data_IF_146074379430
#
_entry.id   IF_146074379430
#
_cell.length_a   1.000
_cell.length_b   1.000
_cell.length_c   1.000
_cell.angle_alpha   90.00
_cell.angle_beta   90.00
_cell.angle_gamma   90.00
#
_symmetry.space_group_name_H-M   'P 1'
#
loop_
_entity.id
_entity.type
_entity.pdbx_description
1 polymer ?
#
# COMPACT_ATOMS: atom_id res chain seq x y z
N UNK A 1 26.90 37.51 -17.32
CA UNK A 1 26.69 38.69 -17.14
C UNK A 1 26.55 39.34 -15.51
N UNK A 2 26.72 38.49 -14.72
CA UNK A 2 26.66 38.60 -13.00
C UNK A 2 26.94 39.96 -12.92
N UNK A 3 26.51 40.87 -12.20
CA UNK A 3 26.65 42.39 -11.39
C UNK A 3 27.60 42.00 -10.12
N UNK A 4 28.81 42.31 -9.79
CA UNK A 4 29.08 41.83 -8.30
C UNK A 4 28.86 43.13 -7.64
N UNK A 5 28.98 44.48 -8.13
CA UNK A 5 28.59 45.79 -7.33
C UNK A 5 28.73 47.09 -8.11
N UNK A 6 27.88 47.56 -8.11
CA UNK A 6 27.45 48.85 -8.21
C UNK A 6 28.50 50.02 -7.63
N UNK A 7 29.05 50.81 -8.69
CA UNK A 7 29.72 52.01 -8.38
C UNK A 7 29.61 53.28 -8.54
N UNK A 8 29.94 54.04 -7.79
CA UNK A 8 29.51 55.72 -7.63
C UNK A 8 29.80 56.20 -9.19
N UNK A 9 28.25 57.09 -9.99
CA UNK A 9 28.69 57.36 -11.43
C UNK A 9 27.62 56.24 -12.11
N UNK A 10 27.23 55.46 -11.45
CA UNK A 10 26.20 54.35 -12.70
C UNK A 10 27.31 53.12 -13.27
N UNK A 11 28.11 53.12 -12.80
CA UNK A 11 29.01 51.97 -13.47
C UNK A 11 29.03 50.99 -12.82
N UNK A 12 29.27 49.86 -13.05
CA UNK A 12 28.69 48.32 -12.44
C UNK A 12 29.86 47.49 -12.74
N UNK A 13 30.76 46.51 -11.69
CA UNK A 13 30.93 45.82 -12.21
C UNK A 13 30.29 44.68 -12.27
N UNK A 14 31.46 43.53 -12.98
CA UNK A 14 30.80 42.52 -13.55
C UNK A 14 31.56 41.20 -13.38
N UNK A 15 31.37 40.05 -12.90
CA UNK A 15 32.23 39.15 -12.74
C UNK A 15 32.92 38.37 -13.86
N UNK A 16 32.87 39.29 -15.19
CA UNK A 16 33.53 39.18 -16.31
C UNK A 16 34.66 39.79 -16.19
N UNK A 17 34.53 41.09 -15.65
CA UNK A 17 35.58 42.20 -15.51
C UNK A 17 36.82 41.97 -14.43
N UNK A 18 36.36 40.92 -13.70
CA UNK A 18 37.48 40.16 -12.46
C UNK A 18 37.92 38.73 -12.61
N UNK A 19 37.00 38.23 -13.10
CA UNK A 19 36.82 36.67 -13.71
C UNK A 19 36.88 36.16 -14.98
N UNK A 20 38.05 35.30 -15.12
CA UNK A 20 37.99 34.30 -16.29
C UNK A 20 36.48 33.34 -16.34
N UNK A 21 34.91 33.96 -17.24
CA UNK A 21 33.96 32.76 -17.19
C UNK A 21 33.93 31.87 -18.22
N UNK A 22 34.29 30.79 -18.34
CA UNK A 22 34.01 29.76 -19.16
C UNK A 22 33.00 28.75 -19.13
N UNK A 23 32.39 28.26 -20.01
CA UNK A 23 31.42 27.26 -20.24
C UNK A 23 32.09 26.10 -20.45
N UNK A 24 32.83 25.27 -18.71
CA UNK A 24 33.75 24.12 -19.21
C UNK A 24 33.07 22.89 -18.35
N UNK A 25 33.47 21.92 -18.58
CA UNK A 25 33.25 20.57 -17.62
C UNK A 25 34.15 20.58 -16.23
N UNK A 26 33.00 19.96 -15.38
CA UNK A 26 33.34 19.94 -13.51
C UNK A 26 35.01 19.70 -13.61
N UNK A 27 35.37 18.66 -14.48
CA UNK A 27 36.70 17.45 -14.46
C UNK A 27 36.63 16.79 -15.51
N UNK A 28 37.74 16.28 -16.16
CA UNK A 28 38.14 15.98 -17.03
C UNK A 28 38.45 13.98 -16.75
N UNK A 29 38.14 13.51 -15.73
CA UNK A 29 38.56 12.75 -14.98
C UNK A 29 38.21 11.48 -15.82
N UNK A 30 37.19 11.58 -16.57
CA UNK A 30 36.04 10.53 -16.84
C UNK A 30 35.67 10.88 -17.90
N UNK A 31 35.75 10.06 -19.23
CA UNK A 31 35.02 9.69 -20.20
C UNK A 31 33.54 8.83 -20.40
N UNK A 32 32.64 8.70 -20.85
CA UNK A 32 31.35 8.02 -21.74
C UNK A 32 31.61 7.49 -22.67
N UNK A 33 31.58 6.31 -23.10
CA UNK A 33 31.10 5.90 -24.31
C UNK A 33 29.86 4.87 -24.18
N UNK A 34 28.95 4.34 -25.46
CA UNK A 34 28.23 3.72 -25.25
C UNK A 34 28.17 3.05 -26.54
N UNK A 35 28.23 1.59 -26.89
CA UNK A 35 29.14 0.72 -27.80
C UNK A 35 30.14 0.91 -28.43
N UNK A 36 30.64 1.71 -27.84
CA UNK A 36 32.24 1.98 -28.51
C UNK A 36 31.92 3.57 -29.08
N UNK A 37 31.26 3.80 -29.32
CA UNK A 37 30.86 5.90 -29.70
C UNK A 37 31.04 6.18 -28.37
N UNK A 38 31.62 7.57 -28.55
CA UNK A 38 31.69 8.65 -27.52
C UNK A 38 30.12 8.80 -27.15
N UNK A 39 29.97 9.07 -26.15
CA UNK A 39 28.53 9.57 -25.55
C UNK A 39 28.56 10.42 -24.01
N UNK A 40 27.59 10.72 -23.75
CA UNK A 40 27.44 11.92 -22.68
C UNK A 40 26.09 11.07 -21.87
N UNK A 41 26.52 10.60 -20.56
CA UNK A 41 25.66 9.97 -19.70
C UNK A 41 24.96 11.43 -18.68
N UNK A 42 23.66 10.95 -19.02
CA UNK A 42 22.98 11.96 -17.82
C UNK A 42 22.19 10.87 -16.90
N UNK A 43 22.51 11.52 -15.69
CA UNK A 43 21.72 10.61 -14.32
C UNK A 43 20.62 11.68 -13.94
N UNK A 44 19.21 11.07 -13.84
CA UNK A 44 18.29 11.88 -13.73
C UNK A 44 17.88 11.45 -11.94
N UNK A 45 18.11 11.79 -10.99
CA UNK A 45 17.28 11.19 -9.64
C UNK A 45 16.15 12.24 -9.18
N UNK A 46 15.39 11.21 -8.63
CA UNK A 46 14.05 12.16 -7.82
C UNK A 46 14.27 12.51 -6.48
N UNK A 47 13.69 13.34 -5.96
CA UNK A 47 13.73 14.11 -4.53
C UNK A 47 13.18 13.19 -3.91
N UNK A 48 13.10 13.02 -2.51
CA UNK A 48 12.57 11.91 -1.49
C UNK A 48 11.31 12.25 -1.60
N UNK A 49 10.25 11.15 -1.99
CA UNK A 49 8.80 11.57 -1.33
C UNK A 49 8.14 11.81 -2.76
N UNK A 50 8.90 12.02 -3.66
CA UNK A 50 8.13 12.24 -4.99
C UNK A 50 7.76 11.00 -5.91
N UNK A 51 6.70 10.56 -7.07
CA UNK A 51 6.35 9.60 -7.59
C UNK A 51 7.04 9.09 -8.26
N UNK A 52 8.42 8.06 -8.60
CA UNK A 52 8.76 8.13 -9.21
C UNK A 52 8.43 7.40 -10.89
N UNK A 53 6.96 6.68 -10.36
CA UNK A 53 6.87 6.37 -11.78
C UNK A 53 6.07 7.17 -12.72
N UNK A 54 5.54 8.27 -11.85
CA UNK A 54 5.10 9.64 -12.80
C UNK A 54 6.28 10.47 -13.22
N UNK A 55 7.36 10.35 -12.74
CA UNK A 55 8.34 11.17 -13.11
C UNK A 55 9.10 10.70 -14.29
N UNK A 56 9.50 9.40 -13.94
CA UNK A 56 9.93 8.13 -15.27
C UNK A 56 8.85 8.42 -16.76
N UNK A 57 7.64 8.47 -16.21
CA UNK A 57 6.78 8.40 -17.71
C UNK A 57 7.10 10.14 -18.06
N UNK A 58 6.59 10.92 -17.67
CA UNK A 58 7.05 12.68 -17.82
C UNK A 58 8.65 12.75 -18.47
N UNK A 59 9.67 12.16 -18.07
CA UNK A 59 10.88 12.11 -18.73
C UNK A 59 10.97 11.11 -20.29
N UNK A 60 10.51 10.14 -20.48
CA UNK A 60 10.03 9.21 -21.46
C UNK A 60 9.77 10.18 -22.46
N UNK A 61 8.56 10.56 -22.06
CA UNK A 61 7.21 11.38 -23.08
C UNK A 61 8.20 12.87 -23.14
N UNK A 62 8.93 13.86 -22.66
CA UNK A 62 9.59 14.74 -22.95
C UNK A 62 10.88 14.47 -24.21
N UNK A 63 11.58 12.82 -23.64
CA UNK A 63 12.28 12.31 -24.60
C UNK A 63 12.56 12.75 -26.10
N UNK A 64 10.75 11.81 -25.96
CA UNK A 64 9.88 11.58 -27.50
C UNK A 64 9.64 12.70 -28.18
N UNK A 65 9.09 13.93 -27.40
CA UNK A 65 9.26 15.31 -27.78
C UNK A 65 10.45 15.98 -28.03
N UNK A 66 11.87 15.72 -27.41
CA UNK A 66 12.66 16.29 -28.20
C UNK A 66 13.73 15.45 -29.02
N UNK A 67 13.12 14.54 -29.32
CA UNK A 67 13.78 13.41 -30.13
C UNK A 67 14.09 14.30 -31.79
N UNK A 68 12.63 14.93 -32.40
CA UNK A 68 13.38 15.60 -33.39
C UNK A 68 13.88 17.01 -33.34
N UNK A 69 14.40 17.62 -32.24
CA UNK A 69 15.03 18.76 -32.00
C UNK A 69 16.37 18.67 -31.64
N UNK A 70 16.96 17.36 -31.82
CA UNK A 70 18.31 16.45 -31.56
C UNK A 70 18.80 17.04 -32.87
N UNK A 71 20.77 17.23 -32.94
CA UNK A 71 21.62 17.30 -33.87
C UNK A 71 21.64 16.11 -34.62
N UNK A 72 21.28 16.18 -36.18
CA UNK A 72 22.04 15.14 -36.94
C UNK A 72 23.11 14.38 -36.41
N UNK A 73 22.98 13.20 -36.06
CA UNK A 73 23.55 12.46 -35.62
C UNK A 73 23.92 12.19 -34.22
N UNK A 74 22.89 13.08 -33.45
CA UNK A 74 22.95 12.66 -32.03
C UNK A 74 21.96 11.86 -31.82
N UNK A 75 21.69 10.30 -30.98
CA UNK A 75 20.80 9.61 -30.80
C UNK A 75 20.93 9.44 -29.12
N UNK A 76 19.43 9.12 -28.02
CA UNK A 76 19.97 8.82 -27.05
C UNK A 76 19.20 7.39 -26.49
N UNK A 77 19.74 6.86 -25.75
CA UNK A 77 18.94 5.57 -25.13
C UNK A 77 19.28 5.47 -23.56
N UNK A 78 18.45 5.19 -23.31
CA UNK A 78 17.78 4.86 -21.87
C UNK A 78 18.32 3.53 -21.83
N UNK A 79 19.70 3.48 -20.66
CA UNK A 79 20.46 2.46 -20.32
C UNK A 79 19.74 1.81 -19.08
N UNK A 80 19.80 2.78 -18.21
CA UNK A 80 18.82 2.32 -16.93
C UNK A 80 17.59 2.35 -16.78
N UNK A 81 16.13 2.29 -16.45
CA UNK A 81 15.28 2.92 -16.14
C UNK A 81 14.70 2.02 -14.66
N UNK A 82 14.62 3.03 -14.06
CA UNK A 82 14.01 2.16 -12.99
C UNK A 82 12.49 1.44 -12.66
N UNK A 83 11.99 2.34 -13.66
CA UNK A 83 10.10 1.91 -13.83
C UNK A 83 10.47 0.49 -14.20
N UNK A 84 10.89 -0.34 -14.73
CA UNK A 84 10.67 -1.91 -15.64
C UNK A 84 10.49 -2.78 -14.13
N UNK A 85 11.73 -2.48 -13.19
CA UNK A 85 11.91 -2.89 -11.89
C UNK A 85 10.54 -2.30 -10.63
N UNK A 86 10.29 -1.53 -11.09
CA UNK A 86 9.23 -0.94 -9.78
C UNK A 86 7.90 -1.44 -10.33
N UNK A 87 7.78 -1.40 -11.72
CA UNK A 87 6.28 -2.14 -12.32
C UNK A 87 6.22 -3.47 -12.06
N UNK A 88 7.63 -4.05 -12.23
CA UNK A 88 7.53 -5.83 -12.02
C UNK A 88 7.64 -6.21 -10.68
N UNK A 89 7.90 -5.33 -9.68
CA UNK A 89 7.64 -5.77 -8.14
C UNK A 89 6.30 -5.22 -7.87
N UNK A 90 5.51 -3.98 -8.36
CA UNK A 90 4.13 -3.81 -8.55
C UNK A 90 3.58 -4.38 -8.88
N UNK A 91 3.46 -5.36 -9.98
CA UNK A 91 2.60 -6.22 -10.47
C UNK A 91 2.66 -7.56 -9.80
N UNK A 92 3.83 -7.79 -9.28
CA UNK A 92 4.38 -9.08 -8.24
C UNK A 92 3.19 -8.87 -7.16
N UNK A 93 3.36 -7.47 -6.27
CA UNK A 93 2.87 -7.18 -5.11
C UNK A 93 1.12 -7.59 -4.77
N UNK A 94 0.82 -6.99 -6.05
CA UNK A 94 -0.60 -7.17 -6.78
C UNK A 94 -0.80 -8.43 -6.92
N UNK A 95 -0.53 -9.33 -7.35
CA UNK A 95 -0.61 -10.53 -7.73
C UNK A 95 -0.34 -11.71 -6.16
N UNK A 96 0.36 -11.09 -5.36
CA UNK A 96 0.64 -11.39 -3.67
C UNK A 96 -0.67 -11.06 -3.15
N UNK A 97 -1.03 -10.01 -3.34
CA UNK A 97 -2.77 -9.74 -3.05
C UNK A 97 -3.51 -10.57 -3.09
N UNK A 98 -4.01 -10.94 -4.13
CA UNK A 98 -4.62 -11.40 -4.54
C UNK A 98 -4.63 -13.29 -4.30
N UNK A 99 -3.10 -13.99 -4.45
CA UNK A 99 -2.81 -14.90 -4.22
C UNK A 99 -3.30 -15.31 -2.06
N UNK A 100 -3.14 -14.09 -1.87
CA UNK A 100 -3.23 -14.05 -0.48
C UNK A 100 -4.60 -14.18 0.11
N UNK A 101 -5.21 -13.02 -0.91
CA UNK A 101 -6.83 -13.24 -0.47
C UNK A 101 -7.43 -14.73 -0.83
N UNK A 102 -7.32 -15.34 -1.85
CA UNK A 102 -7.85 -16.54 -2.20
C UNK A 102 -7.50 -17.57 -1.05
N UNK A 103 -6.13 -17.47 -0.70
CA UNK A 103 -5.76 -18.85 0.65
C UNK A 103 -5.91 -18.19 1.68
N UNK A 104 -6.30 -17.19 1.99
CA UNK A 104 -7.46 -16.84 3.19
C UNK A 104 -8.94 -16.84 3.04
N UNK A 105 -9.38 -17.05 1.99
CA UNK A 105 -10.69 -17.22 1.45
C UNK A 105 -11.09 -19.01 1.84
N UNK A 106 -9.73 -19.94 1.25
CA UNK A 106 -9.70 -21.01 1.21
C UNK A 106 -9.99 -21.55 2.74
N UNK A 107 -9.02 -21.04 3.57
CA UNK A 107 -8.54 -21.42 5.50
C UNK A 107 -9.97 -21.06 5.59
N UNK A 108 -10.53 -19.71 5.43
CA UNK A 108 -11.73 -19.90 6.37
C UNK A 108 -12.73 -20.21 5.98
N UNK A 109 -12.96 -20.80 4.61
CA UNK A 109 -13.99 -21.53 4.32
C UNK A 109 -13.63 -23.23 4.31
N UNK A 110 -12.71 -23.69 4.98
CA UNK A 110 -12.37 -24.90 5.34
C UNK A 110 -12.74 -24.79 6.89
N UNK A 111 -12.32 -23.79 7.67
CA UNK A 111 -12.98 -23.31 9.47
C UNK A 111 -14.44 -23.92 9.55
N UNK A 112 -14.90 -22.37 8.45
CA UNK A 112 -16.11 -22.57 8.72
C UNK A 112 -17.43 -23.32 8.07
N UNK A 113 -16.73 -23.85 7.14
CA UNK A 113 -17.84 -25.05 6.37
C UNK A 113 -18.71 -24.61 6.14
N UNK A 114 -18.97 -23.10 6.01
CA UNK A 114 -20.19 -22.58 5.43
C UNK A 114 -20.17 -21.27 4.86
N UNK A 115 -20.31 -21.84 3.48
CA UNK A 115 -20.21 -20.44 1.99
C UNK A 115 -20.44 -19.10 2.61
N UNK A 116 -21.37 -19.31 3.45
CA UNK A 116 -22.42 -17.81 3.39
C UNK A 116 -21.02 -16.80 4.39
N UNK A 117 -20.87 -17.79 5.76
CA UNK A 117 -20.37 -17.52 6.43
C UNK A 117 -19.09 -16.82 6.43
N UNK A 118 -18.30 -18.13 5.42
CA UNK A 118 -17.40 -17.21 4.61
C UNK A 118 -17.28 -16.21 3.84
N UNK A 119 -18.37 -15.50 2.75
CA UNK A 119 -18.29 -14.41 2.08
C UNK A 119 -18.39 -13.28 3.43
N UNK A 120 -18.32 -13.41 4.23
CA UNK A 120 -18.46 -11.84 5.10
C UNK A 120 -16.79 -11.66 5.03
N UNK A 121 -16.22 -12.18 5.80
CA UNK A 121 -14.58 -12.11 5.46
C UNK A 121 -14.17 -11.96 4.37
N UNK A 122 -14.81 -12.38 3.01
CA UNK A 122 -14.21 -12.12 2.13
C UNK A 122 -14.67 -11.01 1.15
N UNK A 123 -15.88 -10.43 1.87
CA UNK A 123 -16.28 -8.83 1.18
C UNK A 123 -15.55 -7.95 2.52
N UNK A 124 -15.37 -8.21 3.55
CA UNK A 124 -14.55 -6.85 4.62
C UNK A 124 -13.12 -6.90 3.82
N UNK A 125 -13.08 -7.94 3.20
CA UNK A 125 -11.18 -7.74 3.36
C UNK A 125 -11.00 -6.24 1.82
N UNK A 126 -11.91 -6.83 0.86
CA UNK A 126 -11.54 -5.42 -0.28
C UNK A 126 -11.74 -4.09 0.12
N UNK A 127 -12.97 -4.17 0.83
CA UNK A 127 -13.44 -2.89 1.45
C UNK A 127 -12.72 -2.27 2.37
N UNK A 128 -11.72 -2.79 2.99
CA UNK A 128 -10.81 -2.51 4.01
C UNK A 128 -9.29 -2.33 3.22
N UNK A 129 -8.94 -3.19 2.39
CA UNK A 129 -8.60 -2.18 1.43
C UNK A 129 -8.48 -1.52 0.82
N UNK A 130 -9.22 -1.28 0.12
CA UNK A 130 -10.39 -0.01 -0.66
C UNK A 130 -10.17 1.66 0.11
N UNK A 131 -10.69 1.19 1.69
CA UNK A 131 -10.73 2.20 2.51
C UNK A 131 -9.27 2.60 3.09
N UNK A 132 -8.58 2.06 2.56
CA UNK A 132 -7.31 2.02 3.27
C UNK A 132 -6.26 3.15 2.04
N UNK A 133 -6.59 2.66 1.31
CA UNK A 133 -6.65 3.32 -0.11
C UNK A 133 -6.68 4.55 -0.19
N UNK A 134 -8.01 4.80 0.15
CA UNK A 134 -8.54 6.15 -0.21
C UNK A 134 -8.14 7.25 1.29
N UNK A 135 -7.96 6.42 2.55
CA UNK A 135 -7.64 7.29 3.56
C UNK A 135 -5.99 7.89 3.35
N UNK A 136 -5.04 6.65 2.79
CA UNK A 136 -3.83 6.97 2.29
C UNK A 136 -3.72 8.39 1.10
N UNK A 137 -4.53 8.18 0.30
CA UNK A 137 -4.90 9.12 -1.06
C UNK A 137 -5.15 10.64 -0.03
N UNK A 138 -5.79 10.40 0.95
CA UNK A 138 -6.25 11.41 1.36
C UNK A 138 -5.15 12.69 2.78
N UNK A 139 -4.52 11.51 3.22
CA UNK A 139 -3.47 11.83 3.78
C UNK A 139 -1.98 12.34 3.05
N UNK A 140 -1.79 12.17 1.72
CA UNK A 140 -1.16 12.57 0.42
C UNK A 140 0.07 11.23 0.83
N UNK A 141 -0.32 10.33 1.09
CA UNK A 141 0.77 9.15 0.83
C UNK A 141 0.35 8.61 -0.94
N UNK A 142 1.73 8.48 -1.45
CA UNK A 142 1.35 7.65 -2.85
C UNK A 142 1.93 5.77 -2.80
N UNK A 143 1.37 4.91 -3.22
CA UNK A 143 1.42 3.92 -3.84
C UNK A 143 2.69 3.83 -4.00
N UNK A 144 3.81 3.03 -3.19
CA UNK A 144 4.91 2.16 -3.69
C UNK A 144 4.99 1.07 -2.80
N UNK A 145 5.93 0.29 -3.34
CA UNK A 145 6.38 -0.81 -2.27
C UNK A 145 6.67 -1.16 -0.76
N UNK A 146 6.75 -0.40 -0.48
CA UNK A 146 6.26 -0.24 1.29
C UNK A 146 4.88 -0.43 1.83
N UNK A 147 4.12 0.75 1.32
CA UNK A 147 2.74 0.45 1.13
C UNK A 147 1.59 -0.43 0.45
N UNK A 148 2.63 -0.80 -0.17
CA UNK A 148 1.82 -2.70 -1.01
C UNK A 148 1.89 -3.43 -0.29
N UNK A 149 3.75 -3.76 0.08
CA UNK A 149 4.15 -4.67 1.83
C UNK A 149 3.03 -4.74 3.13
N UNK A 150 3.02 -3.33 2.65
CA UNK A 150 2.13 -3.46 4.58
C UNK A 150 0.38 -3.67 3.98
N UNK A 151 0.15 -3.51 3.14
CA UNK A 151 -1.07 -4.14 2.85
C UNK A 151 -1.30 -5.31 2.43
N UNK A 152 -0.28 -6.24 2.15
CA UNK A 152 -0.10 -7.14 2.26
C UNK A 152 -0.50 -8.23 3.69
N UNK A 153 0.39 -7.44 4.73
CA UNK A 153 0.39 -7.88 5.84
C UNK A 153 -0.50 -7.65 6.77
N UNK A 154 -1.59 -6.49 6.38
CA UNK A 154 -2.41 -5.89 6.44
C UNK A 154 -3.87 -7.03 6.60
N UNK A 155 -3.72 -7.68 5.19
CA UNK A 155 -4.93 -8.03 4.85
C UNK A 155 -4.97 -9.90 6.42
N UNK A 156 -3.83 -10.44 6.85
CA UNK A 156 -3.75 -11.50 7.45
C UNK A 156 -4.91 -10.64 8.84
N UNK A 157 -4.42 -9.53 9.49
CA UNK A 157 -5.05 -8.35 10.50
C UNK A 157 -6.51 -8.31 9.98
N UNK A 158 -6.90 -8.28 8.62
CA UNK A 158 -8.17 -7.92 8.48
C UNK A 158 -8.84 -8.70 8.82
N UNK A 159 -8.32 -9.93 8.40
CA UNK A 159 -9.36 -11.17 8.04
C UNK A 159 -9.50 -11.52 9.82
N UNK A 160 -8.59 -11.27 10.31
CA UNK A 160 -9.27 -12.05 12.06
C UNK A 160 -10.38 -11.05 12.39
N UNK A 161 -10.01 -9.97 12.61
CA UNK A 161 -11.42 -8.75 12.89
C UNK A 161 -12.67 -9.50 12.57
N UNK A 162 -13.19 -9.54 11.37
CA UNK A 162 -13.82 -10.46 10.62
C UNK A 162 -14.61 -11.78 10.94
N UNK A 163 -13.23 -12.31 10.99
CA UNK A 163 -14.03 -13.67 11.55
C UNK A 163 -14.23 -14.07 12.91
N UNK A 164 -13.74 -13.12 13.76
CA UNK A 164 -13.75 -12.99 15.50
C UNK A 164 -15.56 -12.50 15.23
N UNK A 165 -15.87 -11.65 15.11
CA UNK A 165 -17.41 -11.66 14.70
C UNK A 165 -18.36 -12.49 14.08
N UNK A 166 -17.73 -12.77 13.15
CA UNK A 166 -18.76 -14.15 11.99
C UNK A 166 -18.65 -15.26 13.59
N UNK A 167 -17.58 -15.99 13.84
CA UNK A 167 -17.92 -16.96 14.89
C UNK A 167 -18.10 -16.22 16.22
N UNK A 168 -18.30 -15.62 16.18
CA UNK A 168 -18.79 -14.74 17.83
C UNK A 168 -20.52 -14.73 17.42
N UNK A 169 -21.37 -14.28 16.38
CA UNK A 169 -22.16 -14.82 16.07
C UNK A 169 -22.88 -15.94 15.77
N UNK A 170 -21.91 -16.64 15.13
CA UNK A 170 -22.19 -18.17 15.06
C UNK A 170 -23.03 -19.11 16.37
N UNK A 171 -21.70 -18.40 17.29
CA UNK A 171 -21.72 -18.95 18.79
C UNK A 171 -22.91 -18.47 19.84
N UNK A 172 -22.99 -17.51 19.25
CA UNK A 172 -24.73 -17.07 19.71
C UNK A 172 -25.78 -17.50 19.06
N UNK A 173 -25.80 -17.97 18.26
CA UNK A 173 -27.52 -18.59 17.31
C UNK A 173 -26.93 -20.12 17.88
N UNK A 174 -26.47 -20.68 18.20
CA UNK A 174 -26.01 -21.97 18.47
C UNK A 174 -26.64 -22.12 20.15
N UNK A 175 -26.06 -21.29 20.87
CA UNK A 175 -26.36 -20.82 22.33
C UNK A 175 -28.16 -20.63 22.69
N UNK A 176 -28.31 -19.60 21.86
CA UNK A 176 -29.59 -18.95 22.45
C UNK A 176 -30.71 -19.59 21.19
N UNK A 177 -30.34 -20.27 20.12
CA UNK A 177 -31.37 -20.72 19.00
C UNK A 177 -32.03 -19.56 18.62
N UNK A 178 -31.92 -18.17 18.53
CA UNK A 178 -32.05 -17.08 17.52
C UNK A 178 -31.94 -17.19 16.44
N UNK A 179 -32.66 -16.16 15.68
CA UNK A 179 -32.37 -15.30 14.53
C UNK A 179 -31.02 -15.11 14.30
N UNK A 180 -30.13 -14.71 13.30
CA UNK A 180 -29.06 -14.08 12.74
C UNK A 180 -29.36 -12.65 13.14
N UNK A 181 -30.58 -11.49 12.83
CA UNK A 181 -30.72 -10.63 13.59
C UNK A 181 -30.02 -10.40 15.00
N UNK A 182 -31.02 -11.00 16.21
CA UNK A 182 -30.96 -10.73 17.76
C UNK A 182 -29.70 -11.60 17.98
N UNK A 183 -28.99 -12.39 17.72
CA UNK A 183 -28.26 -13.09 18.05
C UNK A 183 -26.69 -12.24 17.48
N UNK A 184 -26.57 -11.30 16.45
CA UNK A 184 -25.55 -10.61 16.03
C UNK A 184 -25.92 -9.35 17.30
N UNK A 185 -26.94 -8.83 17.58
CA UNK A 185 -27.12 -7.66 18.35
C UNK A 185 -25.88 -8.46 19.57
N UNK A 186 -26.75 -9.36 20.31
CA UNK A 186 -26.19 -9.70 21.51
C UNK A 186 -24.53 -10.36 21.33
N UNK A 187 -24.28 -10.74 20.36
CA UNK A 187 -22.56 -11.12 20.50
C UNK A 187 -22.10 -9.76 19.93
N UNK A 188 -22.69 -8.76 19.09
CA UNK A 188 -21.58 -7.81 19.43
C UNK A 188 -21.30 -6.63 20.43
N UNK A 189 -22.35 -6.91 21.71
CA UNK A 189 -22.75 -6.27 22.82
C UNK A 189 -21.24 -7.25 23.81
N UNK A 190 -21.22 -8.20 23.39
CA UNK A 190 -20.02 -9.27 24.09
C UNK A 190 -18.50 -8.93 23.83
N UNK A 191 -18.66 -8.54 22.53
CA UNK A 191 -17.28 -7.97 21.66
C UNK A 191 -16.70 -7.18 21.33
N UNK A 192 -17.50 -6.21 21.29
CA UNK A 192 -17.22 -4.61 21.10
C UNK A 192 -15.88 -4.16 21.34
N UNK A 193 -15.83 -4.31 22.78
CA UNK A 193 -14.90 -3.92 23.99
C UNK A 193 -13.70 -4.56 23.71
N UNK A 194 -13.94 -5.89 22.98
CA UNK A 194 -12.41 -6.66 22.86
C UNK A 194 -11.86 -6.47 21.14
N UNK A 195 -12.58 -6.10 20.70
CA UNK A 195 -12.43 -5.65 18.66
C UNK A 195 -11.52 -4.39 19.17
N UNK A 196 -12.42 -3.43 19.92
CA UNK A 196 -11.58 -2.08 20.02
C UNK A 196 -10.36 -2.06 21.14
N UNK A 197 -10.24 -2.72 21.89
CA UNK A 197 -8.76 -3.56 22.54
C UNK A 197 -7.55 -3.66 22.18
N UNK A 198 -7.95 -4.58 21.43
CA UNK A 198 -7.09 -5.27 20.24
C UNK A 198 -6.92 -4.93 19.09
N UNK A 199 -7.60 -3.72 18.58
CA UNK A 199 -7.18 -2.32 17.55
C UNK A 199 -6.47 -1.48 17.98
N UNK A 200 -6.54 -1.11 19.23
CA UNK A 200 -5.72 -0.08 19.73
C UNK A 200 -4.15 -0.48 20.02
N UNK A 201 -4.40 -1.81 20.87
CA UNK A 201 -3.25 -2.45 21.09
C UNK A 201 -2.25 -2.56 19.73
N UNK A 202 -2.82 -3.52 18.74
CA UNK A 202 -2.24 -3.37 17.46
C UNK A 202 -1.78 -2.03 16.73
N UNK A 203 -3.03 -1.00 16.76
CA UNK A 203 -1.96 -0.36 16.10
C UNK A 203 -0.71 0.85 16.81
N UNK A 204 -0.87 0.52 18.05
CA UNK A 204 -0.09 1.04 19.39
C UNK A 204 1.14 0.47 19.07
N UNK A 205 1.67 -0.26 18.50
CA UNK A 205 3.17 -1.29 18.43
C UNK A 205 3.67 -0.92 16.99
N UNK A 206 2.48 -0.19 16.01
CA UNK A 206 3.53 0.46 14.71
C UNK A 206 3.33 1.88 15.26
N UNK A 207 2.70 2.57 16.14
CA UNK A 207 2.76 3.92 16.37
C UNK A 207 4.45 4.53 16.58
N UNK A 208 5.07 4.18 17.11
CA UNK A 208 6.90 4.56 17.58
C UNK A 208 7.47 4.08 16.06
N UNK A 209 7.05 3.89 15.10
CA UNK A 209 7.71 3.19 13.72
C UNK A 209 7.51 4.67 12.93
N UNK A 210 6.23 5.56 13.07
CA UNK A 210 6.15 6.67 12.51
C UNK A 210 6.80 7.95 13.42
N UNK A 211 7.44 7.52 14.00
CA UNK A 211 8.18 8.75 14.48
C UNK A 211 9.93 8.72 14.48
N UNK A 212 10.46 7.47 13.69
CA UNK A 212 11.24 7.23 13.03
C UNK A 212 11.78 8.27 12.24
N UNK A 213 13.12 8.98 12.62
CA UNK A 213 14.05 10.28 11.46
C UNK A 213 14.46 9.76 10.60
N UNK A 214 15.46 10.47 9.95
CA UNK A 214 15.88 10.36 8.52
C UNK A 214 15.57 9.57 7.80
N UNK A 215 16.59 9.22 6.44
CA UNK A 215 15.87 8.76 4.69
C UNK A 215 15.22 7.54 5.62
N UNK A 216 15.75 6.72 6.35
CA UNK A 216 14.87 5.47 6.87
C UNK A 216 13.76 5.41 7.42
N UNK A 217 13.42 6.82 7.98
CA UNK A 217 11.99 6.93 8.89
C UNK A 217 11.33 7.29 7.93
N UNK A 218 11.65 7.88 6.35
CA UNK A 218 10.39 8.14 5.61
C UNK A 218 9.82 7.04 5.16
N UNK A 219 10.63 5.72 5.17
CA UNK A 219 10.27 4.31 4.44
C UNK A 219 9.59 3.81 5.51
N UNK A 220 9.77 3.76 6.59
CA UNK A 220 9.18 2.52 7.93
C UNK A 220 8.12 3.41 8.61
N UNK A 221 8.24 5.17 8.45
CA UNK A 221 6.71 6.37 8.61
C UNK A 221 5.58 5.17 7.53
N UNK A 222 6.16 5.25 6.26
CA UNK A 222 4.61 5.00 5.54
C UNK A 222 4.18 3.48 5.70
N UNK A 223 5.61 2.60 5.92
CA UNK A 223 5.14 1.73 6.17
C UNK A 223 3.84 1.52 7.88
N UNK A 224 4.05 2.01 8.37
CA UNK A 224 3.60 1.86 9.73
C UNK A 224 2.21 2.72 9.82
N UNK A 225 2.34 3.84 9.23
CA UNK A 225 0.98 4.48 9.24
C UNK A 225 -0.09 3.89 8.45
N UNK A 226 0.57 2.99 6.80
CA UNK A 226 -0.44 2.28 6.07
C UNK A 226 -0.90 1.06 6.91
N UNK A 227 -0.73 0.60 8.08
CA UNK A 227 -0.46 -0.64 8.81
C UNK A 227 -1.63 -0.39 9.76
N UNK A 228 -1.91 1.30 10.43
CA UNK A 228 -1.90 1.82 11.21
C UNK A 228 -3.75 2.18 10.92
N UNK A 229 -3.93 2.78 9.63
CA UNK A 229 -4.66 3.08 8.47
C UNK A 229 -5.56 1.94 8.30
N UNK A 230 -5.26 0.70 8.02
CA UNK A 230 -5.62 -0.77 7.63
C UNK A 230 -6.44 -1.12 8.71
N UNK A 231 -5.75 -1.63 9.96
CA UNK A 231 -6.13 -1.89 11.30
C UNK A 231 -7.22 -1.02 11.83
N UNK A 232 -7.42 0.52 11.68
CA UNK A 232 -8.20 0.91 11.86
C UNK A 232 -9.91 0.64 10.84
N UNK A 233 -9.14 0.75 9.60
CA UNK A 233 -10.11 0.35 8.80
C UNK A 233 -10.71 -0.87 9.19
N UNK A 234 -10.43 -2.12 9.65
CA UNK A 234 -10.66 -3.11 9.64
C UNK A 234 -11.66 -2.77 10.70
N UNK A 235 -11.01 -2.41 12.04
CA UNK A 235 -12.16 -2.44 13.18
C UNK A 235 -13.33 -1.63 12.77
N UNK A 236 -13.40 -0.89 11.80
CA UNK A 236 -14.61 0.08 11.71
C UNK A 236 -15.19 -0.76 11.03
N UNK A 237 -14.94 -1.90 9.41
CA UNK A 237 -15.49 -2.91 9.32
C UNK A 237 -16.05 -3.88 10.36
N UNK A 238 -15.31 -3.99 11.11
CA UNK A 238 -15.81 -5.30 12.37
C UNK A 238 -16.75 -4.86 12.78
N UNK A 239 -17.10 -3.71 13.19
CA UNK A 239 -18.23 -2.95 14.01
C UNK A 239 -19.46 -2.85 13.38
N UNK A 240 -19.10 -2.70 11.54
CA UNK A 240 -20.24 -2.00 11.12
C UNK A 240 -21.00 -2.92 10.22
N UNK A 241 -20.43 -3.38 9.37
CA UNK A 241 -20.00 -3.91 8.11
C UNK A 241 -20.61 -5.59 8.36
N UNK A 242 -19.17 -6.18 9.13
CA UNK A 242 -19.45 -7.36 9.22
C UNK A 242 -20.41 -7.93 10.05
N UNK A 243 -21.30 -7.31 10.92
CA UNK A 243 -22.13 -7.22 11.81
C UNK A 243 -23.50 -7.37 11.05
N UNK A 244 -23.68 -6.34 10.37
CA UNK A 244 -24.51 -6.26 9.12
C UNK A 244 -24.59 -7.33 8.25
N UNK A 245 -23.43 -7.62 7.69
CA UNK A 245 -23.44 -9.09 6.84
C UNK A 245 -23.95 -10.29 7.49
N UNK A 246 -23.36 -10.52 8.89
CA UNK A 246 -24.11 -11.75 9.85
C UNK A 246 -25.46 -11.82 9.48
N UNK A 247 -25.94 -10.62 9.73
CA UNK A 247 -27.48 -10.35 9.84
C UNK A 247 -27.96 -10.61 8.93
N UNK A 248 -27.65 -10.39 7.81
CA UNK A 248 -28.00 -10.91 6.06
C UNK A 248 -28.28 -11.85 5.75
N UNK A 249 -26.74 -12.65 5.97
CA UNK A 249 -26.69 -13.83 5.20
C UNK A 249 -26.39 -15.18 5.92
N UNK A 250 -26.13 -14.98 7.25
CA UNK A 250 -26.94 -16.44 8.10
C UNK A 250 -28.00 -16.54 8.33
N UNK A 251 -28.49 -18.10 8.34
CA UNK A 251 -29.34 -18.63 8.57
C UNK A 251 -29.25 -19.58 9.30
N UNK A 252 -30.63 -19.25 10.85
CA UNK A 252 -30.64 -20.70 11.97
C UNK A 252 -30.62 -22.28 11.05
N UNK A 253 -29.57 -22.34 11.55
CA UNK A 253 -29.52 -24.16 11.59
C UNK A 253 -30.78 -24.45 11.57
N UNK A 254 -31.93 -24.79 10.93
CA UNK A 254 -32.77 -25.50 11.02
C UNK A 254 -32.16 -27.07 11.36
N UNK A 255 -32.95 -27.60 12.37
CA UNK A 255 -32.69 -29.53 12.65
C UNK A 255 -32.50 -30.30 11.66
N UNK A 256 -30.98 -29.96 11.02
CA UNK A 256 -30.71 -30.63 10.15
C UNK A 256 -30.08 -31.84 10.96
N UNK A 257 -29.83 -32.87 11.57
CA UNK A 257 -29.35 -34.00 12.00
C UNK A 257 -27.70 -33.64 10.94
N UNK A 258 -26.61 -33.46 11.75
CA UNK A 258 -25.23 -33.50 11.86
C UNK A 258 -24.96 -34.71 10.58
N UNK A 259 -25.53 -34.92 9.07
CA UNK A 259 -24.61 -36.08 8.47
C UNK A 259 -23.69 -35.74 8.66
N UNK A 260 -22.78 -36.31 9.29
CA UNK A 260 -21.28 -36.35 9.19
C UNK A 260 -20.74 -36.97 7.87
N UNK A 261 -21.29 -36.02 6.58
CA UNK A 261 -20.52 -36.71 5.30
C UNK A 261 -19.13 -35.58 5.55
N UNK A 262 -18.40 -35.32 6.70
CA UNK A 262 -17.01 -34.74 5.70
C UNK A 262 -15.83 -35.28 6.91
N UNK A 263 -14.92 -36.23 6.28
CA UNK A 263 -14.39 -36.40 7.14
C UNK A 263 -13.07 -35.31 8.23
N UNK A 264 -12.88 -34.65 7.66
CA UNK A 264 -12.62 -33.29 8.56
C UNK A 264 -13.46 -32.88 9.86
N UNK A 265 -14.76 -33.08 9.58
CA UNK A 265 -15.97 -33.09 10.95
C UNK A 265 -15.59 -34.33 12.14
N UNK A 266 -14.55 -35.69 11.62
CA UNK A 266 -14.48 -36.60 12.63
C UNK A 266 -12.71 -36.23 13.06
N UNK A 267 -11.95 -35.29 12.85
CA UNK A 267 -10.87 -34.80 13.36
C UNK A 267 -10.66 -33.57 14.40
N UNK A 268 -11.72 -32.84 14.35
CA UNK A 268 -11.77 -32.30 15.39
C UNK A 268 -12.96 -32.26 16.01
N UNK A 269 -13.33 -32.89 16.37
CA UNK A 269 -14.39 -33.55 17.55
C UNK A 269 -13.69 -35.04 18.48
#
# INVERSE_FOLDING_TARGET
NVVLKALDGGRVLRLKDVAMVELDALGYTGFSESNGRPAVAMGISQTPGSNAHEIIQNIEKLLEELKPSLPEGITYSINYNANTFLDAAISKVVSTLLEAFLLVFLVVYIFLQDFRSTLIPAIAVPVSIVGTFFFLNLFGYSINMLTLFALVLAIGIVVDDAIVVVEAVHAKMEQTHEKAKPATISAMNEITGAIISITLVMAAVFVPVTFMGGTTGVFYKQFGVTLIVAIVISAINALTLSPVLCSLFLKPHGDKQYEEKSWFGKFFH
#
